data_IF_859355166993
#
_entry.id   IF_859355166993
#
_cell.length_a   1.000
_cell.length_b   1.000
_cell.length_c   1.000
_cell.angle_alpha   90.00
_cell.angle_beta   90.00
_cell.angle_gamma   90.00
#
_symmetry.space_group_name_H-M   'P 1'
#
loop_
_entity.id
_entity.type
_entity.pdbx_description
1 polymer ?
#
# COMPACT_ATOMS: atom_id res chain seq x y z
N UNK A 1 -22.58 -8.34 19.83
CA UNK A 1 -22.12 -7.60 18.82
C UNK A 1 -22.32 -6.63 18.39
N UNK A 2 -21.93 -5.30 18.01
CA UNK A 2 -22.94 -4.04 17.51
C UNK A 2 -22.92 -4.34 15.65
N UNK A 3 -24.27 -4.86 15.15
CA UNK A 3 -24.82 -5.21 13.87
C UNK A 3 -24.16 -3.89 13.05
N UNK A 4 -24.28 -2.78 13.32
CA UNK A 4 -24.40 -1.18 12.99
C UNK A 4 -22.68 -0.59 13.18
N UNK A 5 -21.63 -0.97 13.23
CA UNK A 5 -20.35 -1.02 13.10
C UNK A 5 -19.60 -1.67 11.76
N UNK A 6 -19.61 -0.46 11.09
CA UNK A 6 -18.79 -0.53 9.65
C UNK A 6 -17.38 -0.67 9.46
N UNK A 7 -16.51 -1.64 9.11
CA UNK A 7 -15.17 -1.73 8.74
C UNK A 7 -15.34 -2.73 7.26
N UNK A 8 -13.70 -2.38 7.19
CA UNK A 8 -13.25 -3.57 5.72
C UNK A 8 -13.06 -4.37 5.90
N UNK A 9 -12.94 -5.47 5.00
CA UNK A 9 -12.66 -7.13 5.22
C UNK A 9 -13.08 -7.79 4.28
N UNK A 10 -12.01 -8.55 3.57
CA UNK A 10 -12.49 -9.74 2.19
C UNK A 10 -11.64 -10.79 2.65
N UNK A 11 -9.89 -10.92 2.13
CA UNK A 11 -9.03 -12.34 2.47
C UNK A 11 -9.68 -13.21 4.05
N UNK A 12 -9.37 -12.37 5.06
CA UNK A 12 -8.97 -12.75 6.39
C UNK A 12 -7.56 -13.58 6.52
N UNK A 13 -6.67 -13.31 5.98
CA UNK A 13 -5.60 -14.28 5.94
C UNK A 13 -4.27 -13.46 5.04
N UNK A 14 -4.36 -12.01 5.33
CA UNK A 14 -3.40 -11.35 5.03
C UNK A 14 -3.27 -10.48 3.94
N UNK A 15 -3.73 -10.87 2.82
CA UNK A 15 -3.01 -10.82 1.20
C UNK A 15 -4.00 -9.46 0.79
N UNK A 16 -5.05 -8.82 1.44
CA UNK A 16 -5.87 -8.06 0.51
C UNK A 16 -5.72 -6.73 0.87
N UNK A 17 -4.91 -6.75 2.07
CA UNK A 17 -5.03 -4.92 2.73
C UNK A 17 -5.82 -4.67 3.33
N UNK A 18 -7.33 -5.22 2.89
CA UNK A 18 -9.04 -4.05 3.45
C UNK A 18 -8.76 -4.12 4.46
N UNK A 19 -8.67 -5.29 5.60
CA UNK A 19 -8.66 -4.94 7.38
C UNK A 19 -7.66 -4.12 8.16
N UNK A 20 -7.02 -3.19 7.38
CA UNK A 20 -6.16 -2.15 7.80
C UNK A 20 -6.79 -1.27 8.49
N UNK A 21 -6.12 -1.35 10.29
CA UNK A 21 -6.86 -0.25 11.19
C UNK A 21 -5.60 -0.56 12.08
N UNK A 22 -5.75 0.48 12.94
CA UNK A 22 -4.86 0.84 14.19
C UNK A 22 -5.45 0.07 15.27
N UNK A 23 -4.96 -0.97 16.15
CA UNK A 23 -5.18 -1.77 17.20
C UNK A 23 -3.95 -1.83 18.07
N UNK A 24 -4.82 -1.24 19.31
CA UNK A 24 -3.43 -1.04 21.00
C UNK A 24 -2.68 0.12 20.08
N UNK A 25 -2.73 1.10 19.22
CA UNK A 25 -1.95 1.85 18.69
C UNK A 25 -0.77 1.65 17.71
N UNK A 26 -0.81 0.49 16.86
CA UNK A 26 -0.30 0.02 16.31
C UNK A 26 -0.93 -0.14 14.72
N UNK A 27 -1.17 0.37 13.30
CA UNK A 27 -1.16 0.05 12.08
C UNK A 27 -0.88 -1.19 12.06
N UNK A 28 -1.98 -2.23 11.37
CA UNK A 28 -1.61 -3.46 11.50
C UNK A 28 -3.03 -3.82 10.67
N UNK A 29 -3.13 -5.28 10.00
CA UNK A 29 -3.89 -6.35 9.21
C UNK A 29 -4.89 -6.92 10.61
N UNK A 30 -6.13 -6.40 10.69
CA UNK A 30 -6.54 -7.05 11.36
C UNK A 30 -6.96 -8.62 11.58
N UNK A 31 -7.23 -9.14 10.40
CA UNK A 31 -7.17 -10.39 10.18
C UNK A 31 -5.74 -11.14 10.56
N UNK A 32 -4.76 -10.60 10.98
CA UNK A 32 -3.75 -11.79 11.07
C UNK A 32 -3.19 -11.30 12.72
N UNK A 33 -3.68 -10.73 13.21
CA UNK A 33 -3.28 -9.50 14.26
C UNK A 33 -3.71 -10.42 15.41
N UNK A 34 -3.12 -11.36 16.36
CA UNK A 34 -3.22 -11.97 17.47
C UNK A 34 -3.84 -11.22 18.55
N UNK A 35 -4.89 -11.83 19.32
CA UNK A 35 -5.27 -10.95 20.88
C UNK A 35 -3.70 -10.69 21.86
N UNK A 36 -2.99 -12.34 21.62
CA UNK A 36 -1.25 -12.12 22.34
C UNK A 36 -0.74 -10.87 22.54
N UNK A 37 -0.84 -10.57 21.24
CA UNK A 37 -0.25 -9.20 20.75
C UNK A 37 -0.83 -7.68 21.31
N UNK A 38 -2.26 -8.09 21.73
CA UNK A 38 -2.83 -6.69 22.31
C UNK A 38 -2.14 -6.53 24.09
N UNK A 39 -1.77 -5.35 23.77
CA UNK A 39 -1.29 -5.02 25.25
C UNK A 39 -2.52 -4.58 26.62
N UNK A 40 -2.87 -5.26 27.39
CA UNK A 40 -3.03 -5.25 28.77
C UNK A 40 -4.41 -6.22 28.12
N UNK A 41 -5.53 -5.77 29.41
CA UNK A 41 -6.79 -6.38 29.27
C UNK A 41 -8.00 -5.91 28.14
N UNK A 42 -7.75 -4.69 27.74
CA UNK A 42 -8.46 -4.18 26.50
C UNK A 42 -7.14 -3.47 25.48
N UNK A 43 -8.52 -3.86 24.43
CA UNK A 43 -8.10 -3.52 23.04
C UNK A 43 -8.95 -2.63 22.42
N UNK A 44 -8.11 -1.03 22.35
CA UNK A 44 -8.51 -0.23 21.69
C UNK A 44 -8.16 -0.34 19.92
N UNK A 45 -9.36 -0.36 19.49
CA UNK A 45 -9.51 -0.03 17.44
C UNK A 45 -9.92 1.31 17.25
N UNK A 46 -8.44 1.73 16.35
CA UNK A 46 -9.73 3.21 15.65
C UNK A 46 -9.36 2.92 14.15
N UNK A 47 -9.62 3.95 13.20
CA UNK A 47 -9.49 3.76 11.92
C UNK A 47 -8.00 3.90 11.81
N UNK A 48 -7.68 3.77 10.84
CA UNK A 48 -6.29 4.11 10.04
C UNK A 48 -6.18 5.65 10.21
N UNK A 49 -5.09 5.81 11.36
CA UNK A 49 -5.08 7.80 11.49
C UNK A 49 -4.13 8.34 10.86
N UNK A 50 -4.64 9.86 10.56
CA UNK A 50 -4.20 10.39 9.11
C UNK A 50 -5.16 10.65 8.11
N UNK A 51 -6.07 10.01 7.68
CA UNK A 51 -6.98 9.42 6.56
C UNK A 51 -8.36 10.30 7.19
N UNK A 52 -9.18 10.78 6.25
CA UNK A 52 -10.78 11.05 6.64
C UNK A 52 -11.60 9.30 7.03
N UNK A 53 -11.88 9.92 7.65
CA UNK A 53 -13.35 9.41 8.26
C UNK A 53 -14.26 8.85 7.61
N UNK A 54 -14.80 7.98 6.82
CA UNK A 54 -16.46 7.83 6.15
C UNK A 54 -17.18 7.68 6.79
N UNK A 55 -17.36 6.44 8.03
CA UNK A 55 -17.97 5.88 8.98
C UNK A 55 -17.04 4.68 9.64
N UNK A 56 -17.31 4.59 11.04
CA UNK A 56 -16.69 3.92 12.10
C UNK A 56 -15.26 3.49 11.97
N UNK A 57 -14.93 1.87 11.26
CA UNK A 57 -13.29 1.85 10.89
C UNK A 57 -13.50 2.19 9.54
N UNK A 58 -13.78 2.96 8.71
CA UNK A 58 -13.46 2.89 7.09
C UNK A 58 -13.33 4.29 7.07
N UNK A 59 -11.93 4.75 6.59
CA UNK A 59 -10.74 5.37 6.49
C UNK A 59 -11.63 5.65 4.86
N UNK A 60 -11.20 6.97 4.35
CA UNK A 60 -11.39 7.55 3.04
C UNK A 60 -9.88 7.32 2.26
N UNK A 61 -9.46 6.39 1.29
CA UNK A 61 -8.80 6.29 0.32
C UNK A 61 -8.28 6.95 -0.99
N UNK A 62 -9.51 7.75 -0.91
CA UNK A 62 -9.51 8.34 -2.04
C UNK A 62 -7.85 8.94 -2.81
N UNK A 63 -7.02 9.59 -1.73
CA UNK A 63 -5.58 10.25 -1.73
C UNK A 63 -5.01 9.37 -2.10
N UNK A 64 -4.92 8.47 -1.17
CA UNK A 64 -3.98 7.39 -0.99
C UNK A 64 -3.78 6.50 -2.47
N UNK A 65 -5.28 6.82 -3.67
CA UNK A 65 -5.38 5.88 -4.59
C UNK A 65 -5.15 6.77 -5.12
N UNK A 66 -4.89 8.43 -5.84
CA UNK A 66 -4.75 8.87 -6.28
C UNK A 66 -3.10 9.02 -6.50
N UNK A 67 -2.80 9.30 -5.40
CA UNK A 67 -1.02 8.93 -5.49
C UNK A 67 -0.55 8.15 -5.87
N UNK A 68 -0.96 6.96 -5.66
CA UNK A 68 -0.52 5.23 -6.18
C UNK A 68 -1.13 5.60 -7.98
N UNK A 69 -2.08 6.30 -8.13
CA UNK A 69 -2.37 5.69 -9.86
C UNK A 69 -1.31 6.89 -10.76
N UNK A 70 -0.97 8.04 -9.63
CA UNK A 70 0.07 9.24 -10.53
C UNK A 70 1.27 8.97 -10.70
N UNK A 71 1.63 7.59 -9.86
CA UNK A 71 3.32 7.20 -10.38
C UNK A 71 3.17 5.98 -11.70
N UNK A 72 1.88 6.05 -12.03
CA UNK A 72 1.56 4.82 -13.43
C UNK A 72 1.90 3.39 -12.75
N UNK A 73 1.40 2.58 -11.67
CA UNK A 73 2.19 1.47 -11.79
C UNK A 73 1.52 0.24 -12.43
N UNK A 74 2.09 0.49 -13.67
CA UNK A 74 1.92 -0.72 -14.61
C UNK A 74 2.92 -0.21 -16.15
N UNK A 75 3.69 -1.45 -16.58
CA UNK A 75 4.55 -1.41 -17.35
C UNK A 75 4.63 -0.98 -18.47
N UNK A 76 5.64 0.56 -18.42
CA UNK A 76 5.69 1.36 -20.05
C UNK A 76 7.13 0.80 -20.92
N UNK A 77 6.81 0.14 -21.90
CA UNK A 77 7.46 -0.08 -23.42
C UNK A 77 7.57 0.88 -24.91
N UNK A 78 8.24 1.21 -24.89
CA UNK A 78 8.03 1.78 -26.10
C UNK A 78 9.02 0.96 -27.10
N UNK A 79 9.55 -0.41 -27.15
CA UNK A 79 9.24 -1.17 -27.90
C UNK A 79 8.04 -2.08 -28.58
N UNK A 80 8.30 -2.31 -29.37
CA UNK A 80 7.19 -3.53 -29.88
C UNK A 80 7.02 -4.52 -29.48
N UNK A 81 5.83 -5.32 -28.87
CA UNK A 81 5.17 -5.94 -28.65
C UNK A 81 6.25 -7.06 -29.08
N UNK A 82 7.07 -8.33 -28.45
CA UNK A 82 7.36 -9.45 -28.52
C UNK A 82 6.52 -10.60 -28.71
N UNK A 83 7.23 -11.68 -29.48
CA UNK A 83 5.73 -12.20 -30.10
C UNK A 83 6.20 -13.34 -28.62
N UNK A 84 5.07 -13.35 -28.36
CA UNK A 84 5.10 -14.20 -26.62
C UNK A 84 4.86 -13.23 -25.71
N UNK A 85 5.96 -13.61 -24.80
CA UNK A 85 5.83 -12.17 -23.57
C UNK A 85 7.30 -11.74 -23.37
N UNK A 86 7.26 -10.57 -22.18
CA UNK A 86 8.71 -9.92 -21.91
C UNK A 86 9.65 -10.29 -21.07
N UNK A 87 10.51 -10.86 -22.07
CA UNK A 87 11.07 -11.80 -20.72
C UNK A 87 11.66 -11.35 -19.73
N UNK A 88 12.35 -11.54 -18.74
CA UNK A 88 13.04 -11.12 -17.24
C UNK A 88 13.77 -12.40 -17.05
N UNK A 89 15.33 -11.93 -16.27
CA UNK A 89 16.15 -13.26 -15.96
C UNK A 89 15.70 -13.43 -14.53
N UNK A 90 16.19 -14.51 -14.07
CA UNK A 90 16.07 -14.47 -12.62
C UNK A 90 16.56 -14.07 -11.71
N UNK A 91 17.89 -13.52 -12.08
CA UNK A 91 18.26 -12.18 -10.95
C UNK A 91 17.74 -10.78 -11.30
N UNK A 92 17.21 -10.83 -12.20
CA UNK A 92 16.48 -9.37 -12.24
C UNK A 92 14.97 -9.53 -11.78
N UNK A 93 14.45 -10.73 -11.56
CA UNK A 93 13.54 -10.93 -11.07
C UNK A 93 13.42 -10.56 -9.17
N UNK A 94 14.66 -11.32 -9.21
CA UNK A 94 15.26 -11.44 -7.55
C UNK A 94 14.92 -10.31 -6.55
N UNK A 95 15.22 -8.94 -8.12
CA UNK A 95 15.43 -7.69 -7.56
C UNK A 95 14.53 -6.90 -7.06
N UNK A 96 13.12 -7.75 -7.49
CA UNK A 96 11.85 -7.14 -7.30
C UNK A 96 11.19 -7.77 -5.83
N UNK A 97 11.87 -8.75 -5.66
CA UNK A 97 11.34 -9.18 -3.94
C UNK A 97 11.79 -8.55 -2.54
N UNK A 98 10.30 -8.57 -1.92
CA UNK A 98 9.96 -7.16 -1.04
C UNK A 98 9.29 -5.88 -1.60
N UNK A 99 9.36 -6.21 -2.90
CA UNK A 99 8.72 -4.91 -3.42
C UNK A 99 6.96 -4.96 -4.30
N UNK A 100 7.13 -6.24 -4.20
CA UNK A 100 5.84 -6.57 -5.66
C UNK A 100 5.03 -7.32 -4.27
N UNK A 101 4.77 -7.72 -3.44
CA UNK A 101 4.28 -8.25 -2.50
C UNK A 101 3.45 -7.07 -1.69
N UNK A 102 3.25 -6.05 -2.09
CA UNK A 102 2.77 -4.95 -1.37
C UNK A 102 1.41 -5.32 -1.64
N UNK A 103 1.05 -4.86 -0.85
CA UNK A 103 -1.03 -5.06 -0.64
C UNK A 103 -1.81 -4.04 -0.54
N UNK A 104 -1.39 -2.60 -1.01
CA UNK A 104 -1.83 -1.93 -0.29
C UNK A 104 -2.88 -1.23 0.62
N UNK A 105 -2.21 -1.71 1.56
CA UNK A 105 -3.11 -1.63 3.17
C UNK A 105 -2.95 -0.53 4.14
N UNK A 106 -1.78 0.70 3.62
CA UNK A 106 -2.27 2.07 3.78
C UNK A 106 -1.04 2.19 5.07
N UNK A 107 -1.02 0.96 5.23
CA UNK A 107 -0.47 0.88 7.16
C UNK A 107 0.74 2.17 7.08
N UNK A 108 2.13 1.46 6.37
CA UNK A 108 2.95 2.46 6.46
C UNK A 108 2.94 4.39 5.84
N UNK A 109 2.08 4.30 5.21
CA UNK A 109 1.63 5.36 4.58
C UNK A 109 0.84 6.71 6.23
N UNK A 110 0.04 5.86 6.82
CA UNK A 110 -0.83 6.10 7.85
C UNK A 110 0.11 5.91 9.35
N UNK A 111 1.74 5.40 8.88
CA UNK A 111 2.45 5.78 10.32
C UNK A 111 3.66 6.92 10.00
N UNK A 112 3.59 7.28 8.80
CA UNK A 112 4.56 7.79 8.70
C UNK A 112 4.50 9.33 8.52
N UNK A 113 5.16 10.44 10.14
CA UNK A 113 5.21 11.66 9.69
C UNK A 113 5.09 12.32 9.12
N UNK A 114 6.03 12.26 7.82
CA UNK A 114 5.86 13.19 6.52
C UNK A 114 4.74 13.55 5.88
N UNK A 115 4.03 12.12 5.57
CA UNK A 115 2.87 11.78 5.35
C UNK A 115 1.73 12.68 5.73
N UNK A 116 1.80 12.46 7.78
CA UNK A 116 0.55 13.04 8.11
C UNK A 116 0.47 14.69 7.50
N UNK A 117 1.80 15.25 7.68
CA UNK A 117 2.02 16.83 7.49
C UNK A 117 1.83 17.40 6.04
N UNK A 118 2.12 16.67 5.53
CA UNK A 118 2.38 17.00 3.68
C UNK A 118 2.15 15.80 2.52
N UNK A 119 0.55 15.45 2.98
CA UNK A 119 -0.09 14.51 2.14
C UNK A 119 -0.04 14.99 0.97
N UNK A 120 -0.87 15.93 0.83
CA UNK A 120 -1.01 16.53 -0.74
C UNK A 120 0.16 17.13 -1.67
N UNK A 121 1.16 17.01 -1.01
CA UNK A 121 2.69 17.06 -1.93
C UNK A 121 3.37 15.95 -1.70
N UNK A 122 3.80 15.05 -0.61
CA UNK A 122 4.60 14.15 -0.74
C UNK A 122 3.52 12.58 -0.59
N UNK A 123 4.09 11.63 -1.75
CA UNK A 123 3.73 10.72 -2.12
C UNK A 123 3.22 9.57 -1.23
N UNK A 124 4.09 9.59 0.01
CA UNK A 124 4.13 8.21 0.60
C UNK A 124 4.84 7.21 0.84
N UNK A 125 5.25 6.61 1.68
CA UNK A 125 6.18 4.96 1.32
C UNK A 125 5.47 4.09 0.37
N UNK A 126 4.17 4.01 0.40
CA UNK A 126 3.80 3.46 -0.29
C UNK A 126 3.55 3.30 -2.16
N UNK A 127 3.71 4.63 -2.49
CA UNK A 127 3.64 5.11 -3.67
C UNK A 127 4.98 5.20 -3.84
N UNK A 128 5.97 5.85 -3.13
CA UNK A 128 7.59 5.30 -3.47
C UNK A 128 8.28 4.44 -3.68
N UNK A 129 7.22 3.01 -2.48
CA UNK A 129 7.84 1.87 -2.91
C UNK A 129 7.37 0.89 -4.13
N UNK A 130 6.51 1.34 -5.04
CA UNK A 130 5.80 0.92 -6.19
C UNK A 130 6.78 1.61 -7.39
N UNK A 131 7.13 3.30 -7.24
CA UNK A 131 7.53 3.68 -8.15
C UNK A 131 8.95 3.14 -8.55
N UNK A 132 9.67 3.05 -7.25
CA UNK A 132 10.77 2.19 -6.97
C UNK A 132 10.67 0.78 -7.77
N UNK A 133 9.68 0.09 -7.29
CA UNK A 133 9.47 -1.53 -8.04
C UNK A 133 9.62 -1.57 -10.07
N UNK A 134 8.95 0.06 -9.93
CA UNK A 134 8.93 -0.15 -11.59
C UNK A 134 10.69 0.49 -12.37
N UNK A 135 10.94 1.48 -11.57
CA UNK A 135 12.10 1.76 -12.00
C UNK A 135 13.25 0.74 -11.88
N UNK A 136 13.14 -0.29 -10.86
CA UNK A 136 14.29 -1.50 -11.31
C UNK A 136 13.92 -2.78 -12.26
N UNK A 137 12.65 -2.37 -12.93
CA UNK A 137 12.21 -3.53 -13.53
C UNK A 137 12.88 -3.70 -14.57
N UNK A 138 13.66 -4.51 -15.17
CA UNK A 138 14.54 -4.87 -16.49
C UNK A 138 13.72 -4.82 -17.58
N UNK A 139 12.29 -4.38 -17.22
CA UNK A 139 11.41 -4.80 -18.64
C UNK A 139 10.86 -3.20 -18.68
N UNK A 140 10.63 -2.24 -18.10
CA UNK A 140 10.02 -0.98 -17.80
C UNK A 140 11.25 -0.07 -18.57
N UNK A 141 10.87 0.99 -19.87
CA UNK A 141 11.54 1.44 -20.65
C UNK A 141 11.85 3.16 -20.25
N UNK A 142 10.86 3.18 -19.31
CA UNK A 142 10.06 4.80 -18.73
C UNK A 142 11.00 5.90 -17.92
N UNK A 143 11.93 4.82 -17.45
CA UNK A 143 13.19 5.52 -16.09
C UNK A 143 13.08 6.92 -15.92
N UNK A 144 13.73 7.68 -16.99
CA UNK A 144 13.18 9.05 -17.47
C UNK A 144 11.95 9.64 -16.93
N UNK A 145 11.02 9.49 -17.48
CA UNK A 145 9.49 9.78 -16.87
C UNK A 145 9.29 9.86 -15.96
N UNK A 146 8.97 8.32 -15.31
CA UNK A 146 9.21 7.78 -13.96
C UNK A 146 9.49 8.71 -12.88
N UNK A 147 10.94 9.27 -12.90
CA UNK A 147 11.79 9.91 -11.58
C UNK A 147 11.20 11.66 -12.10
N UNK A 148 10.54 12.00 -13.23
CA UNK A 148 9.81 13.60 -13.82
C UNK A 148 8.48 13.64 -12.56
N UNK A 149 7.95 12.25 -12.06
CA UNK A 149 6.88 12.48 -11.82
C UNK A 149 6.92 12.24 -10.25
N UNK A 150 8.02 11.95 -9.77
CA UNK A 150 8.46 11.55 -7.82
C UNK A 150 8.67 13.24 -7.23
#
# INVERSE_FOLDING_TARGET
MDPTLAFRRSCREGVCGSCAMNIGGRNTLACTHGWEEVPGQTCTISPLPHMPVIKDLVPDMTLFYAQYASIEPWLHTKTPEPQGEWLQTPADREKLDGLYECILCACCSTSCPSYWWNGDKYLGPAALLHAYRWLIDSRDEATGERLDDL
#
